data_IF_033351701261
#
_entry.id   IF_033351701261
#
_cell.length_a   1.000
_cell.length_b   1.000
_cell.length_c   1.000
_cell.angle_alpha   90.00
_cell.angle_beta   90.00
_cell.angle_gamma   90.00
#
_symmetry.space_group_name_H-M   'P 1'
#
loop_
_entity.id
_entity.type
_entity.pdbx_description
1 polymer ?
#
# COMPACT_ATOMS: atom_id res chain seq x y z
N UNK A 1 -34.39 -4.14 -23.97
CA UNK A 1 -34.57 -4.15 -23.19
C UNK A 1 -32.68 -3.55 -22.59
N UNK A 2 -32.30 -2.33 -21.99
CA UNK A 2 -31.19 -1.83 -21.62
C UNK A 2 -30.58 -2.88 -20.33
N UNK A 3 -29.32 -2.37 -20.57
CA UNK A 3 -28.46 -3.30 -19.25
C UNK A 3 -28.78 -2.27 -17.81
N UNK A 4 -29.20 -2.88 -16.63
CA UNK A 4 -29.30 -1.70 -15.89
C UNK A 4 -28.15 -0.97 -15.29
N UNK A 5 -28.16 0.53 -15.13
CA UNK A 5 -27.43 1.18 -15.09
C UNK A 5 -26.39 1.34 -13.77
N UNK A 6 -26.72 0.62 -12.67
CA UNK A 6 -26.27 0.43 -11.45
C UNK A 6 -24.83 -1.15 -12.14
N UNK A 7 -24.92 -2.06 -13.05
CA UNK A 7 -24.35 -3.16 -13.82
C UNK A 7 -22.98 -2.65 -14.38
N UNK A 8 -23.84 -1.46 -15.22
CA UNK A 8 -22.82 -0.73 -16.23
C UNK A 8 -21.68 0.08 -15.14
N UNK A 9 -22.47 0.97 -14.26
CA UNK A 9 -21.81 1.31 -13.33
C UNK A 9 -20.39 0.30 -12.68
N UNK A 10 -20.92 -0.47 -11.91
CA UNK A 10 -20.25 -0.98 -11.54
C UNK A 10 -18.90 -2.26 -12.45
N UNK A 11 -19.17 -2.35 -13.58
CA UNK A 11 -18.12 -2.30 -14.12
C UNK A 11 -17.46 -2.12 -14.48
N UNK A 12 -17.24 -0.42 -15.20
CA UNK A 12 -16.65 0.81 -15.28
C UNK A 12 -15.91 1.12 -14.31
N UNK A 13 -16.36 0.65 -12.70
CA UNK A 13 -14.97 1.06 -11.96
C UNK A 13 -14.65 0.23 -11.58
N UNK A 14 -15.12 -1.22 -11.36
CA UNK A 14 -14.33 -2.65 -11.70
C UNK A 14 -12.87 -2.69 -12.81
N UNK A 15 -13.31 -1.76 -14.42
CA UNK A 15 -12.56 -1.97 -15.07
C UNK A 15 -11.29 -0.29 -14.84
N UNK A 16 -11.68 0.76 -14.33
CA UNK A 16 -10.88 1.38 -13.85
C UNK A 16 -10.01 1.30 -12.36
N UNK A 17 -10.24 0.31 -12.03
CA UNK A 17 -9.40 -0.26 -10.83
C UNK A 17 -8.41 -1.11 -11.26
N UNK A 18 -8.55 -1.94 -12.12
CA UNK A 18 -8.25 -2.88 -12.71
C UNK A 18 -6.76 -2.29 -13.76
N UNK A 19 -7.31 -1.41 -14.38
CA UNK A 19 -6.48 0.00 -15.07
C UNK A 19 -5.13 0.43 -13.99
N UNK A 20 -5.79 0.87 -13.17
CA UNK A 20 -4.84 1.76 -12.19
C UNK A 20 -4.37 0.93 -11.26
N UNK A 21 -4.27 -0.73 -11.05
CA UNK A 21 -3.28 -1.84 -10.40
C UNK A 21 -2.28 -1.73 -11.70
N UNK A 22 -2.97 -2.43 -12.80
CA UNK A 22 -1.90 -2.41 -13.87
C UNK A 22 -0.44 -1.14 -14.35
N UNK A 23 -1.35 -0.24 -14.67
CA UNK A 23 -0.50 0.88 -14.77
C UNK A 23 0.86 1.14 -13.86
N UNK A 24 0.44 1.27 -11.83
CA UNK A 24 1.17 0.77 -10.80
C UNK A 24 2.25 -0.09 -10.96
N UNK A 25 1.49 -1.44 -11.20
CA UNK A 25 2.48 -2.88 -11.67
C UNK A 25 4.06 -2.09 -12.65
N UNK A 26 3.00 -1.85 -13.40
CA UNK A 26 3.89 -1.09 -14.79
C UNK A 26 5.27 -0.49 -14.92
N UNK A 27 4.70 0.72 -13.85
CA UNK A 27 5.73 1.76 -13.60
C UNK A 27 6.52 1.49 -12.43
N UNK A 28 5.74 0.62 -11.14
CA UNK A 28 7.16 -0.13 -10.18
C UNK A 28 8.09 -1.26 -11.42
N UNK A 29 7.95 -1.90 -12.10
CA UNK A 29 8.24 -2.78 -12.58
C UNK A 29 9.50 -2.39 -13.56
N UNK A 30 9.19 -1.41 -14.47
CA UNK A 30 10.03 -0.29 -15.28
C UNK A 30 10.83 0.28 -14.03
N UNK A 31 10.67 0.78 -13.08
CA UNK A 31 11.16 1.82 -12.56
C UNK A 31 12.83 0.74 -11.70
N UNK A 32 12.05 -0.29 -11.10
CA UNK A 32 12.89 -1.54 -10.56
C UNK A 32 13.88 -2.08 -11.20
N UNK A 33 13.74 -2.60 -12.65
CA UNK A 33 14.28 -2.71 -13.84
C UNK A 33 15.06 -1.56 -13.96
N UNK A 34 15.29 -0.41 -14.39
CA UNK A 34 16.18 0.14 -15.77
C UNK A 34 16.40 1.66 -14.45
N UNK A 35 15.83 1.65 -13.72
CA UNK A 35 16.10 3.11 -12.82
C UNK A 35 16.38 2.36 -10.93
N UNK A 36 16.98 2.07 -10.56
CA UNK A 36 16.71 1.31 -9.33
C UNK A 36 18.08 0.47 -9.27
N UNK A 37 19.00 1.15 -7.96
CA UNK A 37 20.38 -0.07 -7.97
C UNK A 37 20.02 -0.67 -6.79
N UNK A 38 21.23 -1.61 -6.82
CA UNK A 38 21.06 -2.91 -5.67
C UNK A 38 20.91 -2.16 -4.05
N UNK A 39 21.13 -0.73 -4.21
CA UNK A 39 20.91 -0.65 -2.42
C UNK A 39 19.66 -0.36 -2.41
N UNK A 40 19.01 0.92 -3.41
CA UNK A 40 17.64 1.32 -3.58
C UNK A 40 16.54 -0.37 -3.74
N UNK A 41 16.93 -1.14 -3.64
CA UNK A 41 15.90 -2.39 -4.42
C UNK A 41 15.88 -3.07 -2.93
N UNK A 42 17.76 -3.38 -2.60
CA UNK A 42 17.33 -3.61 -0.83
C UNK A 42 16.25 -2.63 0.26
N UNK A 43 16.30 -1.61 -0.09
CA UNK A 43 15.53 -0.37 0.89
C UNK A 43 13.59 -1.02 0.65
N UNK A 44 13.49 -1.01 -0.88
CA UNK A 44 12.36 -1.68 -1.38
C UNK A 44 11.35 -2.49 -1.05
N UNK A 45 12.69 -4.09 -0.95
CA UNK A 45 12.39 -5.04 0.21
C UNK A 45 11.98 -4.81 1.37
N UNK A 46 12.85 -4.02 2.48
CA UNK A 46 12.34 -3.83 3.55
C UNK A 46 11.03 -3.01 3.61
N UNK A 47 11.05 -2.35 3.29
CA UNK A 47 9.88 -1.11 3.01
C UNK A 47 8.52 -2.11 2.67
N UNK A 48 8.63 -2.97 1.89
CA UNK A 48 7.28 -4.05 1.88
C UNK A 48 7.16 -4.93 2.78
N UNK A 49 8.21 -5.11 3.06
CA UNK A 49 8.53 -6.34 4.75
C UNK A 49 7.63 -5.36 5.93
N UNK A 50 8.27 -3.78 5.81
CA UNK A 50 7.25 -3.52 7.15
C UNK A 50 5.73 -3.44 6.76
N UNK A 51 5.38 -2.78 5.57
CA UNK A 51 4.26 -3.13 5.10
C UNK A 51 3.23 -4.60 5.52
N UNK A 52 3.94 -5.65 5.45
CA UNK A 52 3.02 -6.78 5.88
C UNK A 52 3.10 -6.98 6.76
N UNK A 53 4.04 -6.20 7.93
CA UNK A 53 3.96 -6.61 9.50
C UNK A 53 2.91 -5.25 9.71
N UNK A 54 2.85 -4.38 9.10
CA UNK A 54 1.67 -3.29 9.46
C UNK A 54 -0.17 -4.34 9.07
N UNK A 55 -0.25 -4.94 7.73
CA UNK A 55 -0.93 -5.48 7.30
C UNK A 55 -1.50 -6.58 8.45
N UNK A 56 -0.20 -7.43 8.75
CA UNK A 56 -0.24 -8.62 10.12
C UNK A 56 -0.66 -8.64 11.21
N UNK A 57 -0.40 -7.79 11.85
CA UNK A 57 -0.87 -6.74 12.73
C UNK A 57 -2.08 -6.24 13.10
N UNK A 58 -2.91 -5.20 12.03
CA UNK A 58 -4.02 -4.85 11.73
C UNK A 58 -5.06 -5.79 11.94
N UNK A 59 -5.15 -6.87 10.67
CA UNK A 59 -5.58 -8.36 10.88
C UNK A 59 -5.60 -8.93 12.32
N UNK A 60 -4.37 -9.08 13.10
CA UNK A 60 -4.79 -9.75 14.52
C UNK A 60 -5.57 -8.69 15.11
N UNK A 61 -5.09 -7.38 15.48
CA UNK A 61 -6.31 -6.50 16.46
C UNK A 61 -7.71 -6.28 15.73
N UNK A 62 -8.08 -6.50 14.17
CA UNK A 62 -9.17 -7.06 13.47
C UNK A 62 -9.68 -4.81 14.00
N UNK A 63 -10.77 -4.52 13.93
CA UNK A 63 -11.44 -3.56 13.46
C UNK A 63 -10.83 -2.45 13.84
N UNK A 64 -9.91 -1.99 14.97
CA UNK A 64 -9.08 -1.14 14.93
C UNK A 64 -7.90 -0.87 14.72
N UNK A 65 -7.48 -2.38 14.30
CA UNK A 65 -6.32 -2.09 13.34
C UNK A 65 -6.58 -2.01 11.95
N UNK A 66 -7.66 -2.38 11.19
CA UNK A 66 -8.17 -1.61 10.57
C UNK A 66 -8.44 -0.09 10.17
N UNK A 67 -8.71 0.72 11.34
CA UNK A 67 -8.74 1.99 11.16
C UNK A 67 -7.54 2.54 10.78
N UNK A 68 -6.37 2.06 11.06
CA UNK A 68 -4.63 2.30 10.74
C UNK A 68 -4.61 2.63 9.23
N UNK A 69 -4.75 1.48 8.11
CA UNK A 69 -5.22 1.00 7.22
C UNK A 69 -5.91 2.33 6.19
N UNK A 70 -6.61 3.29 6.93
CA UNK A 70 -7.62 3.80 6.31
C UNK A 70 -7.16 5.08 6.73
N UNK A 71 -6.01 5.72 7.73
CA UNK A 71 -5.64 6.80 7.89
C UNK A 71 -4.29 7.41 6.67
N UNK A 72 -4.06 8.66 6.90
CA UNK A 72 -3.49 9.16 5.85
C UNK A 72 -1.80 9.31 6.27
N UNK A 73 -1.74 8.73 7.55
CA UNK A 73 -0.52 8.15 7.34
C UNK A 73 0.20 7.02 6.80
N UNK A 74 -0.87 5.97 6.90
CA UNK A 74 -0.44 4.92 6.03
C UNK A 74 -0.62 5.46 4.10
N UNK A 75 -1.15 6.15 3.96
CA UNK A 75 -1.97 6.21 2.58
C UNK A 75 -0.43 7.11 2.07
N UNK A 76 0.38 7.88 3.02
CA UNK A 76 1.14 8.76 2.30
C UNK A 76 2.54 7.36 2.52
N UNK A 77 2.77 6.65 3.46
CA UNK A 77 3.79 5.51 3.70
C UNK A 77 3.75 4.88 2.27
N UNK A 78 2.10 4.31 1.87
CA UNK A 78 2.11 4.01 1.05
C UNK A 78 2.37 4.85 -0.39
N UNK A 79 2.29 5.55 -0.59
CA UNK A 79 2.61 6.90 -2.12
C UNK A 79 4.04 6.41 -2.09
N UNK A 80 4.95 6.89 -0.55
CA UNK A 80 6.36 6.86 -0.49
C UNK A 80 6.83 5.76 -1.23
N UNK A 81 6.12 4.63 -0.71
CA UNK A 81 7.22 3.50 -1.23
C UNK A 81 6.90 3.21 -2.99
N UNK A 82 5.67 3.18 -3.26
CA UNK A 82 5.08 3.24 -4.71
C UNK A 82 6.35 4.00 -5.34
N UNK A 83 6.77 5.29 -4.97
CA UNK A 83 7.15 6.18 -5.68
C UNK A 83 8.48 5.94 -5.88
N UNK A 84 9.28 5.30 -4.61
CA UNK A 84 10.61 5.38 -4.51
C UNK A 84 11.63 6.04 -3.64
N UNK A 85 10.42 6.64 -2.44
CA UNK A 85 10.95 7.19 -1.52
C UNK A 85 11.09 6.21 -0.09
N UNK A 86 12.45 5.63 -0.71
CA UNK A 86 12.14 4.13 0.05
C UNK A 86 12.69 4.86 1.32
N UNK A 87 13.22 5.65 2.09
CA UNK A 87 14.27 5.97 3.03
C UNK A 87 12.61 6.72 3.86
N UNK A 88 12.06 7.07 3.08
CA UNK A 88 10.82 7.58 4.05
C UNK A 88 9.34 7.11 3.97
N UNK A 89 9.52 5.87 3.14
CA UNK A 89 8.53 5.06 3.32
C UNK A 89 9.08 4.22 4.72
N UNK A 90 10.02 3.73 5.04
CA UNK A 90 10.81 2.97 5.76
C UNK A 90 10.68 3.90 7.24
N UNK A 91 10.99 4.49 7.14
CA UNK A 91 10.41 5.57 8.24
C UNK A 91 8.97 6.04 8.86
N UNK A 92 8.57 6.55 7.73
CA UNK A 92 6.89 5.91 8.05
C UNK A 92 5.93 4.82 8.79
N UNK A 93 6.93 3.84 7.96
CA UNK A 93 6.53 2.48 8.26
C UNK A 93 6.73 1.78 9.44
N UNK A 94 8.29 2.22 10.18
CA UNK A 94 8.53 1.76 11.51
C UNK A 94 7.49 2.46 12.32
N UNK A 95 7.43 4.18 11.79
CA UNK A 95 5.73 4.84 13.09
C UNK A 95 5.13 4.04 13.27
N UNK A 96 4.11 3.58 12.17
CA UNK A 96 3.07 3.39 11.98
C UNK A 96 2.81 1.65 12.49
N UNK A 97 3.99 1.21 12.59
CA UNK A 97 4.03 -0.74 13.01
C UNK A 97 4.27 -0.66 14.81
N UNK A 98 4.74 0.62 15.48
CA UNK A 98 4.98 1.13 16.54
C UNK A 98 3.25 1.81 17.56
N UNK A 99 2.42 2.28 16.42
CA UNK A 99 1.66 2.70 16.87
C UNK A 99 0.21 1.12 16.78
N UNK A 100 0.74 0.69 15.38
CA UNK A 100 -0.28 -0.25 15.56
C UNK A 100 0.05 -1.44 16.86
N UNK A 101 1.30 -1.64 16.72
CA UNK A 101 1.22 -2.57 18.46
C UNK A 101 0.99 -1.77 19.82
N UNK A 102 1.25 -0.30 20.05
CA UNK A 102 0.41 0.42 21.04
C UNK A 102 -1.19 -0.06 20.97
N UNK A 103 -1.92 0.29 20.62
CA UNK A 103 -3.31 -0.42 19.73
C UNK A 103 -3.87 -1.65 20.43
N UNK A 104 -2.98 -3.02 20.01
CA UNK A 104 -2.48 -4.00 20.35
C UNK A 104 -2.40 -4.52 21.97
N UNK A 105 -2.14 -3.34 22.49
CA UNK A 105 -1.82 -3.17 24.23
C UNK A 105 -2.57 -2.87 25.27
N UNK A 106 -3.75 -1.94 24.47
CA UNK A 106 -4.67 -1.43 25.30
C UNK A 106 -6.14 -2.46 24.80
#
# INVERSE_FOLDING_TARGET
MGEDPRIYASKEIGREIVNHIVDRLSELAYRLLNRTGFLDRSKYIRALKIQADILAEARSIGREGYAILGSQEYGTFIQHLWTGKYDEAIKEGEELIMKTKELRRT
#
